data_IF_954889942165
#
_entry.id   IF_954889942165
#
_cell.length_a   1.000
_cell.length_b   1.000
_cell.length_c   1.000
_cell.angle_alpha   90.00
_cell.angle_beta   90.00
_cell.angle_gamma   90.00
#
_symmetry.space_group_name_H-M   'P 1'
#
loop_
_entity.id
_entity.type
_entity.pdbx_description
1 polymer ?
#
# COMPACT_ATOMS: atom_id res chain seq x y z
N UNK A 1 20.78 11.21 23.82
CA UNK A 1 19.60 11.57 22.67
C UNK A 1 19.40 12.38 21.95
N UNK A 2 19.91 12.72 20.73
CA UNK A 2 19.63 14.22 19.88
C UNK A 2 18.37 14.41 19.70
N UNK A 3 17.52 15.16 20.38
CA UNK A 3 16.01 15.54 20.39
C UNK A 3 16.31 16.98 19.87
N UNK A 4 15.44 17.18 18.71
CA UNK A 4 15.40 18.79 17.43
C UNK A 4 16.38 19.21 17.44
N UNK A 5 17.72 18.28 17.18
CA UNK A 5 19.36 19.39 16.97
C UNK A 5 19.58 19.24 15.23
N UNK A 6 18.97 18.64 14.46
CA UNK A 6 19.43 18.57 13.23
C UNK A 6 18.00 18.96 12.04
N UNK A 7 16.54 18.25 12.66
CA UNK A 7 15.82 17.94 11.94
C UNK A 7 14.43 19.37 12.04
N UNK A 8 14.50 20.14 13.50
CA UNK A 8 14.02 20.95 13.37
C UNK A 8 13.53 21.99 12.69
N UNK A 9 14.51 22.29 12.03
CA UNK A 9 15.05 23.63 11.86
C UNK A 9 14.77 23.41 10.17
N UNK A 10 14.57 22.25 9.89
CA UNK A 10 14.05 21.95 8.17
C UNK A 10 12.81 22.70 7.84
N UNK A 11 12.75 23.10 6.53
CA UNK A 11 11.76 23.75 5.70
C UNK A 11 10.80 22.62 5.38
N UNK A 12 9.67 22.75 5.49
CA UNK A 12 8.32 21.65 4.85
C UNK A 12 8.01 22.75 3.57
N UNK A 13 7.84 22.33 2.28
CA UNK A 13 7.18 23.02 1.15
C UNK A 13 6.00 21.84 0.30
N UNK A 14 5.54 22.49 -0.28
CA UNK A 14 4.07 21.79 -1.24
C UNK A 14 3.24 21.51 -0.24
N UNK A 15 3.07 22.16 1.04
CA UNK A 15 1.96 21.32 1.80
C UNK A 15 0.46 21.46 0.77
N UNK A 16 -0.74 21.11 1.76
CA UNK A 16 -1.52 21.00 1.40
C UNK A 16 -2.44 22.53 1.11
N UNK A 17 -2.04 23.29 2.05
CA UNK A 17 -2.59 24.87 2.22
C UNK A 17 -1.23 25.64 1.11
N UNK A 18 -0.17 25.13 0.39
CA UNK A 18 0.74 26.27 -0.12
C UNK A 18 0.16 25.74 -1.76
N UNK A 19 -0.24 24.50 -2.03
CA UNK A 19 -0.73 23.85 -3.70
C UNK A 19 -1.88 24.05 -3.35
N UNK A 20 -2.72 24.51 -2.46
CA UNK A 20 -4.44 24.57 -2.40
C UNK A 20 -5.06 23.51 -2.58
N UNK A 21 -4.95 22.15 -2.06
CA UNK A 21 -5.50 21.25 -1.81
C UNK A 21 -4.76 20.25 -3.58
N UNK A 22 -3.71 20.77 -4.16
CA UNK A 22 -2.91 20.43 -5.00
C UNK A 22 -3.48 21.27 -6.68
N UNK A 23 -4.34 22.27 -6.32
CA UNK A 23 -4.99 22.93 -7.56
C UNK A 23 -4.07 23.65 -8.22
N UNK A 24 -2.86 23.87 -7.53
CA UNK A 24 -2.13 24.92 -8.25
C UNK A 24 -0.55 24.26 -8.14
N UNK A 25 0.64 24.26 -8.83
CA UNK A 25 1.98 23.66 -8.51
C UNK A 25 2.34 23.99 -7.78
N UNK A 26 3.33 23.11 -6.95
CA UNK A 26 4.37 23.85 -5.58
C UNK A 26 4.95 24.28 -6.41
N UNK A 27 5.40 25.99 -5.21
CA UNK A 27 6.62 26.74 -5.33
C UNK A 27 7.32 26.52 -4.48
N UNK A 28 8.49 25.66 -4.97
CA UNK A 28 9.94 25.34 -4.17
C UNK A 28 10.46 26.89 -3.12
N UNK A 29 10.10 27.45 -3.75
CA UNK A 29 10.65 29.21 -2.56
C UNK A 29 9.54 29.28 -1.42
N UNK A 30 8.64 28.80 -1.66
CA UNK A 30 7.48 28.88 -0.73
C UNK A 30 8.01 27.68 -0.05
N UNK A 31 8.93 28.20 1.49
CA UNK A 31 9.21 27.03 2.76
C UNK A 31 8.58 27.70 3.99
N UNK A 32 7.78 26.56 4.79
CA UNK A 32 7.33 27.22 6.04
C UNK A 32 8.31 26.15 6.97
N UNK A 33 8.82 26.71 7.75
CA UNK A 33 10.05 26.31 8.63
C UNK A 33 9.23 25.79 9.58
N UNK A 34 10.05 24.50 10.04
CA UNK A 34 9.37 23.44 11.37
C UNK A 34 9.19 22.45 10.67
N UNK A 35 9.68 20.97 10.84
CA UNK A 35 9.07 19.97 10.11
C UNK A 35 8.56 19.52 11.35
N UNK A 36 6.75 19.29 11.41
CA UNK A 36 6.05 19.03 12.48
C UNK A 36 5.86 17.77 12.39
N UNK A 37 5.61 16.65 13.40
CA UNK A 37 4.86 15.33 13.78
C UNK A 37 4.07 15.44 14.82
N UNK A 38 3.05 14.62 14.94
CA UNK A 38 2.24 14.36 16.07
C UNK A 38 2.25 14.33 17.26
N UNK A 39 2.12 14.93 18.16
CA UNK A 39 2.50 15.08 19.70
C UNK A 39 1.46 13.77 20.09
N UNK A 40 2.20 13.22 21.34
CA UNK A 40 1.44 12.36 22.11
C UNK A 40 -0.65 12.73 22.44
N UNK A 41 -0.64 14.10 22.74
CA UNK A 41 -1.83 14.81 22.49
C UNK A 41 -2.86 14.43 21.43
N UNK A 42 -2.03 15.01 20.34
CA UNK A 42 -2.74 14.82 19.38
C UNK A 42 -3.43 13.64 18.68
N UNK A 43 -2.15 12.76 18.86
CA UNK A 43 -2.56 11.17 18.51
C UNK A 43 -3.83 10.70 19.56
N UNK A 44 -3.98 11.00 20.65
CA UNK A 44 -5.11 10.82 21.53
C UNK A 44 -6.38 10.93 21.05
N UNK A 45 -6.49 12.73 20.65
CA UNK A 45 -7.48 13.59 19.94
C UNK A 45 -7.84 12.49 18.43
N UNK A 46 -6.86 11.85 17.74
CA UNK A 46 -7.20 11.44 16.74
C UNK A 46 -7.96 9.81 17.12
N UNK A 47 -7.22 9.21 18.35
CA UNK A 47 -7.89 8.03 18.50
C UNK A 47 -9.49 8.20 18.96
N UNK A 48 -9.86 9.45 19.66
CA UNK A 48 -11.01 9.77 20.72
C UNK A 48 -12.25 10.33 19.37
N UNK A 49 -12.12 11.52 18.57
CA UNK A 49 -12.62 12.03 17.51
C UNK A 49 -12.54 11.63 16.07
N UNK A 50 -11.81 10.43 15.79
CA UNK A 50 -11.82 10.13 14.39
C UNK A 50 -11.31 8.56 14.39
N UNK A 51 -11.69 8.04 15.54
CA UNK A 51 -11.71 6.30 15.79
C UNK A 51 -10.19 5.74 15.71
N UNK A 52 -9.39 6.48 14.85
CA UNK A 52 -8.19 5.74 14.81
C UNK A 52 -7.56 5.20 15.07
N UNK A 53 -6.35 4.30 14.57
CA UNK A 53 -5.54 3.57 15.42
C UNK A 53 -4.22 3.35 15.22
N UNK A 54 -3.70 4.68 16.62
CA UNK A 54 -2.29 5.21 16.43
C UNK A 54 -1.08 4.53 17.15
N UNK A 55 -1.30 3.34 16.84
CA UNK A 55 -0.25 2.19 16.85
C UNK A 55 0.75 2.04 15.54
N UNK A 56 1.44 1.57 15.90
CA UNK A 56 2.61 1.10 14.54
C UNK A 56 1.79 -0.49 14.13
N UNK A 57 2.10 -0.76 12.86
CA UNK A 57 1.51 -2.09 12.40
C UNK A 57 2.40 -3.07 13.21
N UNK A 58 2.19 -4.31 13.09
CA UNK A 58 2.62 -5.12 13.23
C UNK A 58 3.01 -6.30 12.69
N UNK A 59 4.51 -7.11 13.34
CA UNK A 59 5.03 -8.53 12.21
C UNK A 59 3.57 -9.52 11.83
N UNK A 60 2.72 -9.51 12.70
CA UNK A 60 1.40 -10.14 12.29
C UNK A 60 0.60 -9.37 11.13
N UNK A 61 0.46 -8.34 10.86
CA UNK A 61 0.15 -7.60 9.79
C UNK A 61 0.57 -7.62 8.29
N UNK A 62 2.22 -7.33 8.46
CA UNK A 62 3.50 -7.89 7.20
C UNK A 62 2.83 -9.12 6.48
N UNK A 63 3.36 -10.49 7.55
CA UNK A 63 2.81 -11.55 7.27
C UNK A 63 1.67 -11.97 6.81
N UNK A 64 0.40 -11.26 7.13
CA UNK A 64 -0.82 -11.45 6.51
C UNK A 64 -0.70 -10.85 4.84
N UNK A 65 -0.02 -9.91 4.63
CA UNK A 65 -0.25 -9.30 3.58
C UNK A 65 0.85 -10.57 2.51
N UNK A 66 1.97 -10.70 2.75
CA UNK A 66 2.15 -11.57 2.38
C UNK A 66 2.20 -13.37 1.87
N UNK A 67 1.04 -13.32 2.69
CA UNK A 67 0.04 -14.53 1.59
C UNK A 67 -0.64 -14.29 1.03
N UNK A 68 -0.84 -13.31 0.42
CA UNK A 68 -1.76 -12.77 -0.91
C UNK A 68 -0.68 -13.22 -2.07
N UNK A 69 -1.07 -13.90 -3.34
CA UNK A 69 -0.61 -14.23 -4.42
C UNK A 69 -0.78 -13.41 -5.65
N UNK A 70 -1.94 -12.77 -5.42
CA UNK A 70 -2.75 -11.95 -6.26
C UNK A 70 -2.10 -10.50 -6.48
N UNK A 71 -1.38 -9.70 -6.81
CA UNK A 71 -0.87 -8.48 -7.05
C UNK A 71 -1.98 -7.67 -6.51
N UNK A 72 -2.81 -7.56 -7.71
CA UNK A 72 -4.37 -6.55 -7.61
C UNK A 72 -5.55 -7.19 -8.43
N UNK A 73 -6.88 -6.52 -8.21
CA UNK A 73 -7.98 -6.99 -8.71
C UNK A 73 -8.60 -5.89 -8.63
N UNK A 74 -9.35 -5.74 -9.81
CA UNK A 74 -10.61 -5.10 -10.33
C UNK A 74 -11.28 -4.53 -9.23
N UNK A 75 -11.41 -2.80 -8.98
CA UNK A 75 -11.14 -2.35 -10.36
C UNK A 75 -9.77 -1.17 -9.92
N UNK A 76 -9.15 -2.40 -9.14
CA UNK A 76 -7.65 -1.77 -9.46
C UNK A 76 -6.88 -0.68 -8.35
N UNK A 77 -7.85 -0.03 -7.65
CA UNK A 77 -7.58 0.92 -6.47
C UNK A 77 -8.44 0.68 -5.20
N UNK A 78 -7.97 1.46 -4.45
CA UNK A 78 -8.60 1.43 -2.98
C UNK A 78 -10.03 0.50 -2.16
N UNK A 79 -11.02 0.38 -3.32
CA UNK A 79 -11.69 -0.47 -2.91
C UNK A 79 -11.65 -1.84 -3.72
N UNK A 80 -10.63 -2.33 -3.78
CA UNK A 80 -10.11 -3.72 -4.31
C UNK A 80 -9.51 -4.81 -2.75
N UNK A 81 -10.75 -5.97 -2.62
CA UNK A 81 -10.33 -6.18 -2.28
C UNK A 81 -9.56 -7.79 -2.00
N UNK A 82 -9.25 -8.65 -0.98
CA UNK A 82 -8.24 -9.56 -1.52
C UNK A 82 -6.66 -9.72 -2.63
N UNK A 83 -5.99 -8.81 -2.42
CA UNK A 83 -4.98 -8.36 -3.16
C UNK A 83 -3.90 -7.93 -2.01
N UNK A 84 -2.25 -8.14 -2.65
CA UNK A 84 -1.06 -7.63 -1.70
C UNK A 84 -1.04 -6.30 -2.08
N UNK A 85 -1.30 -5.15 -2.92
CA UNK A 85 -0.94 -4.18 -3.36
C UNK A 85 -1.92 -3.50 -2.46
N UNK A 86 -3.15 -3.92 -2.42
CA UNK A 86 -3.77 -2.77 -1.55
C UNK A 86 -3.94 -3.23 -0.04
N UNK A 87 -3.34 -4.85 0.12
CA UNK A 87 -3.37 -4.92 1.62
C UNK A 87 -2.41 -4.05 1.82
N UNK A 88 -1.00 -3.86 1.56
CA UNK A 88 0.33 -3.29 1.45
C UNK A 88 0.43 -1.74 1.92
N UNK A 89 -0.66 -0.87 1.04
CA UNK A 89 -0.78 0.15 0.98
C UNK A 89 -1.28 1.02 1.78
N UNK A 90 -2.59 -0.51 2.15
CA UNK A 90 -3.22 -0.09 3.84
C UNK A 90 -4.75 0.55 3.66
N UNK A 91 -5.53 0.38 2.55
CA UNK A 91 -6.68 0.26 2.44
C UNK A 91 -7.59 -0.68 2.99
N UNK A 92 -7.24 -1.90 3.29
CA UNK A 92 -7.98 -3.23 3.37
C UNK A 92 -7.05 -3.86 4.71
N UNK A 93 -8.26 -4.16 5.26
CA UNK A 93 -7.80 -5.04 6.80
C UNK A 93 -7.23 -6.14 6.61
N UNK A 94 -6.36 -5.92 7.53
CA UNK A 94 -5.20 -7.08 7.99
C UNK A 94 -5.51 -8.37 8.66
N UNK A 95 -6.59 -8.57 9.25
CA UNK A 95 -7.43 -9.65 8.98
C UNK A 95 -8.02 -10.59 8.68
N UNK A 96 -8.86 -9.87 7.89
CA UNK A 96 -9.80 -10.27 6.46
C UNK A 96 -9.28 -10.37 5.41
N UNK A 97 -8.77 -9.11 4.71
CA UNK A 97 -8.30 -9.09 3.27
C UNK A 97 -9.64 -8.40 2.70
N UNK A 98 -11.27 -8.05 3.61
CA UNK A 98 -11.77 -7.10 2.73
C UNK A 98 -11.53 -5.53 2.95
N UNK A 99 -11.83 -4.89 2.00
CA UNK A 99 -11.69 -3.51 2.10
C UNK A 99 -12.82 -3.03 3.39
N UNK A 100 -12.17 -2.18 4.23
CA UNK A 100 -12.36 -1.23 5.33
C UNK A 100 -12.61 0.12 5.35
N UNK A 101 -13.76 0.87 4.94
CA UNK A 101 -13.80 2.26 4.27
C UNK A 101 -13.31 2.77 5.91
N UNK A 102 -12.31 4.24 5.48
CA UNK A 102 -12.21 5.20 6.62
C UNK A 102 -11.02 4.27 7.40
N UNK A 103 -10.43 3.38 7.31
CA UNK A 103 -9.49 2.79 8.02
C UNK A 103 -7.87 2.57 7.35
N UNK A 104 -6.73 2.76 7.84
CA UNK A 104 -5.49 2.62 7.92
C UNK A 104 -5.03 1.40 8.39
N UNK A 105 -4.19 1.10 6.95
CA UNK A 105 -3.61 -0.42 8.06
C UNK A 105 -2.21 -0.20 7.32
N UNK A 106 -0.72 -1.04 7.53
CA UNK A 106 0.23 -0.90 7.02
C UNK A 106 0.98 0.10 7.03
N UNK A 107 1.67 0.70 5.40
CA UNK A 107 1.49 1.49 4.90
C UNK A 107 0.82 2.94 5.01
N UNK A 108 -0.28 3.12 5.14
CA UNK A 108 -1.24 4.10 5.21
C UNK A 108 -1.24 4.48 7.06
N UNK A 109 -1.13 3.83 8.19
CA UNK A 109 -1.13 3.33 9.03
C UNK A 109 0.11 4.38 9.67
N UNK A 110 1.43 3.97 8.97
CA UNK A 110 2.50 4.39 9.32
C UNK A 110 2.65 6.32 9.37
N UNK A 111 2.26 6.67 8.16
CA UNK A 111 2.07 8.04 7.55
C UNK A 111 1.23 8.66 9.08
N UNK A 112 0.29 7.65 9.32
CA UNK A 112 -0.84 8.73 10.14
C UNK A 112 -0.58 8.79 11.27
N UNK A 113 0.09 7.51 11.79
CA UNK A 113 0.52 7.39 13.63
C UNK A 113 1.90 8.48 13.49
N UNK A 114 2.41 9.01 12.60
CA UNK A 114 3.74 9.74 12.60
C UNK A 114 3.45 11.35 12.49
N UNK A 115 2.31 11.45 11.69
CA UNK A 115 1.70 12.53 11.18
C UNK A 115 2.29 13.67 11.04
N UNK A 116 1.61 14.89 11.30
CA UNK A 116 2.32 16.35 10.88
C UNK A 116 2.61 16.08 9.17
N UNK A 117 3.68 16.51 9.20
CA UNK A 117 4.16 16.59 7.57
C UNK A 117 3.92 15.12 6.93
N UNK A 118 4.30 14.24 7.43
CA UNK A 118 4.56 12.79 7.19
C UNK A 118 2.97 12.27 7.04
N UNK A 119 1.94 12.54 7.89
CA UNK A 119 0.70 12.51 7.76
C UNK A 119 -0.19 12.76 6.42
N UNK A 120 0.51 13.80 5.57
CA UNK A 120 -0.30 14.63 4.84
C UNK A 120 0.75 14.47 3.32
N UNK A 121 -0.19 13.80 2.29
CA UNK A 121 0.30 12.85 1.29
C UNK A 121 1.51 14.29 0.09
N UNK A 122 0.51 15.27 0.13
CA UNK A 122 1.51 16.16 -0.60
C UNK A 122 2.67 16.70 -0.27
N UNK A 123 3.14 16.81 1.47
CA UNK A 123 3.87 17.00 1.86
C UNK A 123 4.90 16.04 2.76
N UNK A 124 4.42 14.67 2.74
CA UNK A 124 4.83 13.43 3.82
C UNK A 124 6.44 13.45 3.18
N UNK A 125 6.79 13.45 1.71
CA UNK A 125 8.44 13.50 1.72
C UNK A 125 9.54 14.25 2.03
N UNK A 126 8.83 15.31 3.00
CA UNK A 126 9.84 16.40 3.71
C UNK A 126 10.19 16.10 4.97
N UNK A 127 9.50 15.27 5.64
CA UNK A 127 9.88 14.40 6.86
C UNK A 127 11.02 13.22 6.48
N UNK A 128 12.02 13.27 6.85
CA UNK A 128 13.28 12.51 6.62
C UNK A 128 12.90 10.64 7.27
N UNK A 129 11.87 10.18 7.73
CA UNK A 129 11.19 9.26 7.75
C UNK A 129 10.74 8.60 6.39
N UNK A 130 10.08 9.42 5.52
CA UNK A 130 9.67 9.33 4.64
C UNK A 130 10.59 7.83 3.95
N UNK A 131 11.62 7.88 3.18
CA UNK A 131 12.48 7.16 2.79
C UNK A 131 13.17 5.93 3.28
N UNK A 132 13.05 5.83 4.72
CA UNK A 132 13.24 4.69 5.77
C UNK A 132 12.12 3.95 5.90
N UNK A 133 10.55 4.86 5.79
CA UNK A 133 9.13 3.92 5.49
C UNK A 133 8.93 3.29 3.92
N UNK A 134 9.28 3.89 3.26
CA UNK A 134 9.14 3.46 1.91
C UNK A 134 9.96 2.31 1.64
N UNK A 135 11.57 2.55 1.75
CA UNK A 135 12.47 1.02 1.68
C UNK A 135 11.81 -0.19 2.80
N UNK A 136 11.02 0.34 3.78
CA UNK A 136 10.57 -0.88 4.29
C UNK A 136 9.40 -1.75 3.84
N UNK A 137 8.67 -0.97 2.84
CA UNK A 137 7.47 -1.30 2.11
C UNK A 137 8.06 -2.18 0.96
N UNK A 138 9.17 -0.94 -0.08
CA UNK A 138 10.00 -2.12 -0.92
C UNK A 138 10.28 -3.30 -0.41
N UNK A 139 10.89 -3.40 0.42
CA UNK A 139 11.81 -4.44 1.68
C UNK A 139 10.50 -5.67 1.41
N UNK A 140 8.84 -5.33 1.67
CA UNK A 140 7.99 -6.34 1.84
C UNK A 140 7.88 -6.41 0.24
N UNK A 141 7.73 -5.78 -0.29
CA UNK A 141 7.22 -5.99 -1.98
C UNK A 141 8.56 -6.86 -2.65
N UNK A 142 9.72 -6.68 -2.67
CA UNK A 142 10.55 -7.26 -2.94
C UNK A 142 10.93 -9.36 -2.39
N UNK A 143 9.99 -8.92 -0.87
CA UNK A 143 10.01 -10.52 -0.56
C UNK A 143 8.65 -11.33 -1.24
N UNK A 144 7.63 -10.32 -1.78
CA UNK A 144 6.09 -11.06 -2.55
C UNK A 144 7.05 -11.19 -3.54
N UNK A 145 7.54 -10.29 -3.87
CA UNK A 145 8.93 -10.69 -5.58
C UNK A 145 9.16 -11.96 -5.93
N UNK A 146 10.03 -12.24 -5.14
CA UNK A 146 11.19 -13.27 -4.91
C UNK A 146 9.88 -14.18 -4.20
N UNK A 147 8.93 -14.53 -3.34
CA UNK A 147 8.16 -15.64 -3.23
C UNK A 147 7.31 -15.98 -4.14
N UNK A 148 6.66 -15.47 -4.65
CA UNK A 148 6.05 -15.53 -5.83
C UNK A 148 6.51 -15.70 -7.43
N UNK A 149 7.70 -15.22 -7.50
CA UNK A 149 8.47 -15.09 -8.50
C UNK A 149 6.97 -14.45 -9.74
N UNK A 150 6.72 -13.14 -9.47
CA UNK A 150 5.77 -12.78 -10.36
C UNK A 150 6.99 -11.81 -11.27
N UNK A 151 6.07 -11.68 -12.47
CA UNK A 151 6.33 -10.81 -13.55
C UNK A 151 5.67 -9.56 -13.34
N UNK A 152 5.91 -8.24 -14.50
CA UNK A 152 4.87 -7.46 -14.83
C UNK A 152 3.49 -8.09 -15.61
N UNK A 153 3.13 -9.16 -15.92
CA UNK A 153 2.02 -9.81 -16.63
C UNK A 153 0.63 -9.29 -15.74
N UNK A 154 1.10 -9.36 -14.06
CA UNK A 154 0.02 -9.39 -12.95
C UNK A 154 -0.60 -7.89 -12.67
N UNK A 155 0.14 -7.11 -13.74
CA UNK A 155 -0.28 -5.77 -13.88
C UNK A 155 -1.41 -5.22 -14.62
N UNK A 156 -2.19 -4.43 -14.81
CA UNK A 156 -3.78 -4.17 -15.54
C UNK A 156 -2.82 -3.78 -16.65
N UNK A 157 -3.62 -4.18 -17.67
CA UNK A 157 -3.17 -3.43 -19.15
C UNK A 157 -4.25 -2.24 -19.37
N UNK A 158 -5.29 -2.09 -18.98
CA UNK A 158 -6.16 -1.14 -19.52
C UNK A 158 -7.14 -0.48 -18.49
N UNK A 159 -7.91 -1.17 -17.15
CA UNK A 159 -8.70 -1.17 -16.68
C UNK A 159 -8.19 -0.17 -14.98
N UNK A 160 -7.14 -0.01 -15.05
CA UNK A 160 -6.66 0.72 -13.93
C UNK A 160 -6.61 2.04 -14.31
N UNK A 161 -7.19 2.62 -12.91
CA UNK A 161 -6.48 4.17 -12.71
C UNK A 161 -5.59 4.71 -13.67
N UNK A 162 -6.11 6.16 -14.07
CA UNK A 162 -5.28 7.02 -14.75
C UNK A 162 -3.54 6.64 -14.19
N UNK A 163 -2.74 6.50 -15.21
CA UNK A 163 -1.05 6.71 -14.74
C UNK A 163 -0.80 4.99 -13.79
N UNK A 164 -1.45 3.90 -13.78
CA UNK A 164 -1.53 2.89 -13.36
C UNK A 164 -1.31 1.73 -13.94
N UNK A 165 -1.86 2.34 -15.26
CA UNK A 165 -1.96 0.79 -15.88
C UNK A 165 -0.11 0.02 -16.46
N UNK A 166 0.08 -0.89 -16.91
CA UNK A 166 1.00 -1.52 -16.75
C UNK A 166 1.61 -0.83 -18.07
N UNK A 167 1.63 -0.10 -18.77
CA UNK A 167 2.32 0.66 -19.90
C UNK A 167 2.31 2.36 -19.56
N UNK A 168 1.36 2.25 -18.43
CA UNK A 168 1.51 4.12 -18.54
C UNK A 168 2.96 4.31 -17.66
N UNK A 169 3.93 5.49 -18.18
CA UNK A 169 4.74 6.30 -17.49
C UNK A 169 4.42 6.36 -16.33
N UNK A 170 5.05 6.23 -15.24
CA UNK A 170 5.13 6.67 -13.58
C UNK A 170 5.61 8.47 -13.47
N UNK A 171 4.73 9.37 -13.91
CA UNK A 171 4.35 10.75 -13.69
C UNK A 171 5.47 11.32 -12.28
N UNK A 172 6.16 12.05 -12.21
CA UNK A 172 6.68 12.85 -13.37
C UNK A 172 8.16 12.60 -13.73
N UNK A 173 9.03 11.09 -13.49
CA UNK A 173 10.22 10.40 -13.73
C UNK A 173 10.61 11.25 -15.15
N UNK A 174 11.77 11.05 -15.10
CA UNK A 174 12.69 11.76 -16.40
C UNK A 174 14.59 11.23 -16.13
N UNK A 175 14.69 10.11 -17.22
CA UNK A 175 13.69 9.94 -18.27
C UNK A 175 12.58 9.05 -17.83
N UNK A 176 11.75 8.65 -18.75
CA UNK A 176 10.56 7.98 -18.44
C UNK A 176 10.74 6.81 -18.52
N UNK A 177 9.85 5.86 -17.34
CA UNK A 177 9.81 4.57 -16.86
C UNK A 177 8.04 4.27 -16.78
N UNK A 178 8.26 3.28 -17.73
CA UNK A 178 6.31 2.36 -17.31
C UNK A 178 6.55 1.43 -16.19
N UNK A 179 5.33 1.37 -15.36
CA UNK A 179 4.97 0.26 -14.01
C UNK A 179 5.93 -1.30 -14.77
N UNK A 180 5.97 -1.34 -16.02
CA UNK A 180 6.21 -2.64 -15.94
C UNK A 180 8.01 -2.43 -16.45
N UNK A 181 8.47 -1.94 -16.28
CA UNK A 181 9.73 -1.51 -16.53
C UNK A 181 10.88 -1.75 -15.01
N UNK A 182 9.96 -1.49 -14.29
CA UNK A 182 10.25 -0.77 -12.78
C UNK A 182 9.62 -1.90 -11.81
N UNK A 183 8.61 -3.00 -12.27
CA UNK A 183 8.15 -4.42 -12.34
C UNK A 183 9.28 -5.27 -12.03
N UNK A 184 10.46 -5.14 -11.27
CA UNK A 184 11.91 -6.26 -11.41
C UNK A 184 11.66 -6.34 -9.96
N UNK A 185 13.01 -7.31 -9.44
CA UNK A 185 13.60 -7.58 -8.40
C UNK A 185 14.65 -6.72 -8.05
N UNK A 186 14.85 -6.11 -6.85
CA UNK A 186 15.50 -5.32 -5.71
C UNK A 186 17.17 -5.33 -6.78
N UNK A 187 17.73 -6.58 -6.77
CA UNK A 187 19.09 -6.99 -7.38
C UNK A 187 19.52 -6.48 -8.88
N UNK A 188 17.95 -6.57 -9.75
CA UNK A 188 18.39 -6.04 -10.86
C UNK A 188 18.50 -4.40 -11.56
N UNK A 189 17.98 -3.78 -10.14
CA UNK A 189 18.83 -1.94 -9.84
C UNK A 189 20.20 -2.09 -8.95
N UNK A 190 20.78 -3.00 -9.21
CA UNK A 190 22.25 -2.74 -8.38
C UNK A 190 21.75 -3.19 -6.57
N UNK A 191 20.87 -3.08 -6.01
CA UNK A 191 20.50 -3.38 -4.52
C UNK A 191 20.16 -4.21 -4.28
N UNK A 192 20.26 -4.28 -2.39
CA UNK A 192 19.54 -5.72 -1.71
C UNK A 192 19.30 -5.66 -0.61
N UNK A 193 18.35 -6.47 0.12
CA UNK A 193 18.27 -6.44 1.98
C UNK A 193 18.72 -7.12 1.78
N UNK A 194 19.60 -7.25 3.50
CA UNK A 194 20.48 -8.30 3.83
C UNK A 194 20.27 -9.37 4.30
N UNK A 195 18.50 -8.84 5.01
CA UNK A 195 17.56 -10.03 5.56
C UNK A 195 16.94 -10.88 4.88
N UNK A 196 16.72 -10.93 3.40
CA UNK A 196 15.85 -11.78 2.32
C UNK A 196 16.43 -12.46 1.59
N UNK A 197 16.27 -13.88 1.93
CA UNK A 197 16.93 -15.13 1.06
C UNK A 197 16.29 -14.60 -0.60
N UNK A 198 16.85 -15.94 -1.61
CA UNK A 198 16.94 -15.94 -2.33
C UNK A 198 14.75 -16.25 -2.84
N UNK A 199 14.37 -17.14 -1.87
CA UNK A 199 12.63 -17.42 -2.21
C UNK A 199 11.93 -16.69 -1.33
N UNK A 200 12.40 -14.97 -0.84
CA UNK A 200 11.56 -13.66 0.06
C UNK A 200 11.12 -13.97 1.33
N UNK A 201 11.98 -14.91 2.16
CA UNK A 201 12.00 -14.83 3.54
C UNK A 201 12.96 -14.75 3.81
N UNK A 202 12.69 -14.35 5.51
CA UNK A 202 13.48 -13.29 6.48
C UNK A 202 13.59 -14.04 8.11
N UNK A 203 14.29 -14.10 8.46
CA UNK A 203 14.21 -14.76 10.05
C UNK A 203 13.45 -13.94 11.10
N UNK A 204 12.89 -12.89 10.02
CA UNK A 204 11.82 -11.87 11.01
C UNK A 204 10.40 -12.60 10.33
N UNK A 205 10.35 -13.35 9.34
CA UNK A 205 8.94 -14.28 9.54
C UNK A 205 8.36 -15.01 10.41
N UNK A 206 7.27 -15.19 10.42
CA UNK A 206 6.36 -15.64 11.36
C UNK A 206 5.86 -17.07 11.11
N UNK A 207 5.65 -18.60 11.64
CA UNK A 207 5.57 -19.58 10.96
C UNK A 207 4.43 -19.64 10.21
N UNK A 208 4.19 -20.46 9.12
CA UNK A 208 2.92 -20.40 8.53
C UNK A 208 1.57 -20.86 9.99
N UNK A 209 0.78 -19.64 10.33
CA UNK A 209 -0.55 -19.90 11.04
C UNK A 209 -1.41 -21.37 10.32
N UNK A 210 -1.33 -22.61 10.82
CA UNK A 210 -2.09 -23.53 9.75
C UNK A 210 -3.36 -23.03 11.07
N UNK A 211 -5.09 -23.40 9.91
CA UNK A 211 -4.92 -23.54 8.61
C UNK A 211 -4.65 -22.25 7.78
N UNK A 212 -4.25 -22.72 6.55
CA UNK A 212 -3.96 -21.95 5.36
C UNK A 212 -5.34 -20.88 4.99
N UNK A 213 -6.63 -21.72 5.56
CA UNK A 213 -7.75 -21.32 5.10
C UNK A 213 -8.64 -19.93 5.48
N UNK A 214 -7.88 -19.01 4.63
CA UNK A 214 -8.54 -17.75 4.17
C UNK A 214 -10.01 -17.83 5.06
N UNK A 215 -10.00 -16.75 6.69
CA UNK A 215 -10.86 -16.59 6.80
C UNK A 215 -11.63 -15.48 5.37
N UNK A 216 -12.18 -15.74 4.71
CA UNK A 216 -13.31 -14.82 3.61
C UNK A 216 -12.34 -14.03 2.85
N UNK A 217 -11.43 -14.98 2.03
CA UNK A 217 -11.68 -14.19 0.38
C UNK A 217 -11.38 -15.13 -0.36
N UNK A 218 -12.40 -14.78 -1.60
CA UNK A 218 -12.59 -16.51 -2.44
C UNK A 218 -11.35 -15.95 -2.80
N UNK A 219 -10.92 -17.23 -2.83
CA UNK A 219 -10.09 -17.86 -3.90
C UNK A 219 -10.10 -17.73 -4.92
N UNK A 220 -9.38 -16.75 -6.01
CA UNK A 220 -9.40 -16.87 -7.21
C UNK A 220 -9.84 -17.94 -8.06
N UNK A 221 -10.58 -18.41 -8.84
CA UNK A 221 -11.17 -20.07 -9.03
C UNK A 221 -9.58 -20.44 -10.01
N UNK A 222 -9.30 -21.62 -9.53
CA UNK A 222 -7.94 -22.38 -9.98
C UNK A 222 -8.41 -22.64 -11.49
N UNK A 223 -7.38 -21.91 -12.40
CA UNK A 223 -6.59 -22.05 -13.31
C UNK A 223 -6.55 -23.82 -14.03
N UNK A 224 -7.74 -24.62 -13.46
CA UNK A 224 -6.99 -26.19 -14.25
C UNK A 224 -8.40 -26.03 -15.16
N UNK A 225 -7.91 -26.60 -16.38
CA UNK A 225 -8.41 -26.70 -17.58
C UNK A 225 -9.11 -28.05 -17.36
N UNK A 226 -10.78 -27.17 -17.02
CA UNK A 226 -11.82 -28.68 -16.99
C UNK A 226 -13.11 -28.08 -17.39
N UNK A 227 -13.93 -28.95 -17.75
CA UNK A 227 -14.97 -28.36 -18.86
C UNK A 227 -16.22 -28.38 -17.57
N UNK A 228 -16.05 -27.83 -16.36
CA UNK A 228 -17.13 -27.12 -15.17
C UNK A 228 -17.30 -25.45 -15.63
N UNK A 229 -17.11 -24.85 -16.45
CA UNK A 229 -16.76 -23.19 -16.55
C UNK A 229 -17.84 -22.73 -17.15
N UNK A 230 -19.11 -23.22 -16.33
CA UNK A 230 -20.49 -22.67 -17.29
C UNK A 230 -21.03 -22.08 -15.81
N UNK A 231 -20.82 -22.65 -14.46
CA UNK A 231 -22.13 -22.14 -13.30
C UNK A 231 -21.75 -21.08 -12.42
N UNK A 232 -20.06 -20.80 -12.77
CA UNK A 232 -19.34 -20.25 -11.36
C UNK A 232 -19.27 -18.68 -12.18
N UNK A 233 -18.55 -18.04 -13.59
CA UNK A 233 -19.71 -17.22 -13.80
C UNK A 233 -20.77 -16.74 -13.80
N UNK A 234 -21.79 -17.61 -13.68
CA UNK A 234 -23.50 -16.67 -13.50
C UNK A 234 -23.96 -16.93 -12.25
N UNK A 235 -22.85 -17.77 -11.26
CA UNK A 235 -23.13 -17.45 -9.57
C UNK A 235 -22.98 -15.89 -9.21
N UNK A 236 -21.44 -16.00 -9.94
CA UNK A 236 -20.72 -14.06 -9.86
C UNK A 236 -21.55 -13.03 -9.91
N UNK A 237 -22.29 -13.12 -11.32
CA UNK A 237 -23.30 -12.14 -12.09
C UNK A 237 -24.35 -12.50 -11.15
N UNK A 238 -25.18 -13.38 -10.46
CA UNK A 238 -26.47 -13.34 -9.74
C UNK A 238 -26.28 -12.84 -9.02
N UNK A 239 -24.85 -13.00 -7.96
CA UNK A 239 -24.81 -12.09 -6.45
C UNK A 239 -24.97 -10.75 -6.87
N UNK A 240 -24.04 -10.05 -7.57
CA UNK A 240 -24.33 -8.52 -8.13
C UNK A 240 -26.19 -8.17 -8.39
N UNK A 241 -26.54 -9.42 -9.37
CA UNK A 241 -27.68 -8.79 -9.69
C UNK A 241 -28.68 -8.75 -8.43
N UNK A 242 -28.80 -9.94 -7.44
CA UNK A 242 -29.71 -9.82 -6.47
C UNK A 242 -28.82 -8.42 -5.30
N UNK A 243 -27.51 -7.97 -5.22
CA UNK A 243 -27.93 -6.61 -4.54
C UNK A 243 -28.21 -5.27 -5.11
N UNK A 244 -28.52 -5.43 -6.45
CA UNK A 244 -29.44 -4.65 -6.94
C UNK A 244 -30.80 -3.99 -6.82
N UNK A 245 -31.51 -5.47 -6.61
CA UNK A 245 -32.82 -5.98 -6.17
C UNK A 245 -33.57 -5.64 -5.30
N UNK A 246 -32.76 -5.85 -4.06
CA UNK A 246 -33.13 -5.58 -3.11
C UNK A 246 -32.91 -4.37 -2.27
N UNK A 247 -32.45 -3.47 -2.82
CA UNK A 247 -32.61 -2.16 -2.92
C UNK A 247 -33.45 -1.17 -3.14
N UNK A 248 -34.51 -1.47 -3.32
CA UNK A 248 -35.77 -0.72 -3.28
C UNK A 248 -36.72 -0.75 -2.09
#
# INVERSE_FOLDING_TARGET
MVKGKYFKDWYVICTRDQTNDLTIMCNPTDKQRGLERFTRKERDEKVKNQGYIMTFPTKKEVNFALRFETFDLPPYNKESSCNFRNILEGAVNTKTGYRLPNAHTLHNRVHIVIGGAMGDVPSASNDPIFPLHHSFVDRIYEKWLRKYNKHASVLSLYDAPIGHNKDDVIVPLFPVYTHQQMFKKSFEFGYDYEDIDENGKSPDDEDPVKPISLGQCPVPCPVSAGPGMQICSWLMALMLVCEIVLAD
#
